data_IF_451593629120
#
_entry.id   IF_451593629120
#
_cell.length_a   1.000
_cell.length_b   1.000
_cell.length_c   1.000
_cell.angle_alpha   90.00
_cell.angle_beta   90.00
_cell.angle_gamma   90.00
#
_symmetry.space_group_name_H-M   'P 1'
#
loop_
_entity.id
_entity.type
_entity.pdbx_description
1 polymer ?
#
# COMPACT_ATOMS: atom_id res chain seq x y z
N UNK A 1 14.57 -45.20 50.43
CA UNK A 1 16.62 -45.09 50.22
C UNK A 1 17.12 -44.08 49.79
N UNK A 2 17.25 -42.74 50.61
CA UNK A 2 18.31 -42.78 50.56
C UNK A 2 19.17 -42.00 49.47
N UNK A 3 19.39 -40.88 49.77
CA UNK A 3 20.19 -39.77 50.93
C UNK A 3 20.09 -38.16 49.90
N UNK A 4 19.64 -37.23 50.57
CA UNK A 4 20.78 -36.21 52.14
C UNK A 4 21.55 -35.22 51.14
N UNK A 5 21.28 -34.35 51.11
CA UNK A 5 22.62 -33.32 51.82
C UNK A 5 23.25 -32.25 50.68
N UNK A 6 23.87 -31.25 50.87
CA UNK A 6 23.71 -30.02 51.42
C UNK A 6 23.98 -28.72 50.66
N UNK A 7 22.89 -27.46 50.94
CA UNK A 7 23.40 -26.67 51.93
C UNK A 7 25.15 -25.99 51.64
N UNK A 8 25.07 -24.93 51.40
CA UNK A 8 26.31 -23.94 51.68
C UNK A 8 25.79 -22.31 50.88
N UNK A 9 25.91 -22.01 51.76
CA UNK A 9 25.53 -19.92 52.52
C UNK A 9 26.88 -19.55 51.59
N UNK A 10 26.70 -18.67 51.14
CA UNK A 10 28.23 -17.34 50.64
C UNK A 10 27.24 -16.14 50.27
N UNK A 11 26.80 -15.40 51.46
CA UNK A 11 26.58 -13.72 51.05
C UNK A 11 27.61 -13.24 50.60
N UNK A 12 27.61 -12.68 49.87
CA UNK A 12 28.74 -10.95 49.09
C UNK A 12 27.80 -10.25 48.89
N UNK A 13 27.71 -9.24 49.46
CA UNK A 13 27.54 -7.70 49.53
C UNK A 13 28.32 -7.08 48.78
N UNK A 14 28.64 -6.91 47.52
CA UNK A 14 28.79 -5.52 46.78
C UNK A 14 28.52 -4.92 46.41
N UNK A 15 28.26 -3.65 46.60
CA UNK A 15 28.39 -2.62 46.28
C UNK A 15 29.04 -1.93 45.31
N UNK A 16 28.16 -1.18 44.13
CA UNK A 16 28.88 -0.91 43.16
C UNK A 16 28.15 0.99 42.85
N UNK A 17 29.32 1.56 43.20
CA UNK A 17 29.36 2.92 42.41
C UNK A 17 28.48 3.71 41.31
N UNK A 18 27.67 4.07 41.22
CA UNK A 18 27.21 5.29 40.23
C UNK A 18 28.35 5.90 40.12
N UNK A 19 28.77 5.69 38.41
CA UNK A 19 29.77 6.37 37.51
C UNK A 19 28.37 6.87 36.57
N UNK A 20 28.38 8.01 36.40
CA UNK A 20 27.83 9.13 35.62
C UNK A 20 28.76 9.38 34.31
N UNK A 21 29.00 8.81 33.33
CA UNK A 21 30.29 9.57 32.52
C UNK A 21 29.68 9.91 31.42
N UNK A 22 29.76 11.28 31.49
CA UNK A 22 28.92 12.10 29.99
C UNK A 22 29.90 12.12 29.29
N UNK A 23 29.30 11.28 28.39
CA UNK A 23 30.07 11.46 26.87
C UNK A 23 30.24 12.54 26.34
N UNK A 24 31.39 13.60 26.35
CA UNK A 24 31.30 14.89 25.03
C UNK A 24 31.26 14.17 24.00
N UNK A 25 30.69 14.97 23.28
CA UNK A 25 30.74 14.89 21.54
C UNK A 25 31.67 15.67 21.43
N UNK A 26 32.98 15.46 21.27
CA UNK A 26 34.01 15.92 19.92
C UNK A 26 33.56 16.33 18.67
N UNK A 27 33.04 17.42 18.29
CA UNK A 27 32.99 18.10 16.89
C UNK A 27 34.55 17.82 16.49
N UNK A 28 34.46 16.37 15.39
CA UNK A 28 35.76 16.47 14.79
C UNK A 28 35.13 16.63 13.37
N UNK A 29 35.54 17.51 13.00
CA UNK A 29 35.33 18.17 11.24
C UNK A 29 35.83 17.12 10.21
N UNK A 30 34.88 16.08 9.92
CA UNK A 30 35.19 15.32 8.33
C UNK A 30 34.78 16.23 7.27
N UNK A 31 35.74 16.57 6.94
CA UNK A 31 36.23 16.79 5.45
C UNK A 31 34.89 15.84 4.19
N UNK A 32 34.19 16.47 3.89
CA UNK A 32 34.00 16.53 2.43
C UNK A 32 34.06 15.40 1.55
N UNK A 33 32.89 14.22 1.60
CA UNK A 33 33.39 13.18 0.97
C UNK A 33 31.38 13.45 0.34
N UNK A 34 31.53 14.29 -0.75
CA UNK A 34 30.25 14.08 -2.19
C UNK A 34 29.83 12.45 -2.10
N UNK A 35 29.58 11.92 -1.37
CA UNK A 35 28.37 10.54 -1.37
C UNK A 35 27.65 10.63 -2.73
N UNK A 36 27.66 10.66 -3.83
CA UNK A 36 27.04 10.53 -4.94
C UNK A 36 25.96 9.35 -4.21
N UNK A 37 24.30 9.77 -3.87
CA UNK A 37 23.28 9.08 -3.14
C UNK A 37 22.54 9.63 -3.42
N UNK A 38 21.80 9.87 -4.43
CA UNK A 38 20.49 10.05 -4.32
C UNK A 38 19.83 9.93 -5.69
N UNK A 39 19.47 8.63 -5.99
CA UNK A 39 18.57 8.41 -7.21
C UNK A 39 17.79 7.54 -6.67
N UNK A 40 17.22 7.09 -5.30
CA UNK A 40 16.11 6.30 -5.10
C UNK A 40 15.08 7.32 -4.74
N UNK A 41 15.50 8.37 -4.35
CA UNK A 41 13.67 9.22 -3.68
C UNK A 41 13.26 9.86 -4.95
N UNK A 42 14.26 9.84 -6.11
CA UNK A 42 13.07 10.43 -7.26
C UNK A 42 12.38 9.56 -7.80
N UNK A 43 13.11 7.61 -8.15
CA UNK A 43 12.09 7.34 -8.24
C UNK A 43 10.60 6.60 -7.51
N UNK A 44 11.12 6.36 -6.79
CA UNK A 44 10.00 6.09 -5.82
C UNK A 44 8.90 7.31 -5.49
N UNK A 45 9.06 8.75 -5.58
CA UNK A 45 8.35 9.98 -6.33
C UNK A 45 7.65 9.33 -7.21
N UNK A 46 7.98 9.79 -8.67
CA UNK A 46 7.50 8.96 -9.54
C UNK A 46 6.74 7.78 -9.89
N UNK A 47 6.94 6.75 -9.53
CA UNK A 47 6.37 5.66 -9.18
C UNK A 47 4.62 5.81 -8.36
N UNK A 48 4.90 6.36 -7.01
CA UNK A 48 3.74 6.81 -6.08
C UNK A 48 3.13 7.45 -7.06
N UNK A 49 3.67 8.84 -7.53
CA UNK A 49 2.60 9.74 -8.63
C UNK A 49 1.43 8.95 -9.55
N UNK A 50 2.49 7.98 -10.25
CA UNK A 50 1.31 7.12 -11.68
C UNK A 50 0.54 6.65 -10.52
N UNK A 51 0.99 5.87 -9.57
CA UNK A 51 0.01 4.89 -8.79
C UNK A 51 -1.14 6.10 -8.24
N UNK A 52 -0.50 6.93 -7.57
CA UNK A 52 -1.93 7.79 -6.98
C UNK A 52 -3.17 7.85 -8.01
N UNK A 53 -2.94 8.82 -9.02
CA UNK A 53 -3.03 9.19 -9.89
C UNK A 53 -3.99 8.32 -11.44
N UNK A 54 -4.02 7.03 -10.81
CA UNK A 54 -4.31 5.69 -11.26
C UNK A 54 -6.00 5.33 -10.80
N UNK A 55 -7.04 6.56 -10.87
CA UNK A 55 -8.30 5.85 -10.60
C UNK A 55 -9.05 5.49 -12.45
N UNK A 56 -9.87 4.69 -12.23
CA UNK A 56 -10.57 4.12 -13.18
C UNK A 56 -12.07 4.72 -12.85
N UNK A 57 -12.73 4.87 -13.64
CA UNK A 57 -14.25 5.32 -13.47
C UNK A 57 -14.89 4.58 -14.45
N UNK A 58 -16.68 4.43 -13.83
CA UNK A 58 -16.84 3.47 -14.25
C UNK A 58 -18.72 4.20 -14.94
N UNK A 59 -19.42 4.05 -15.71
CA UNK A 59 -20.80 4.08 -16.13
C UNK A 59 -21.74 3.52 -14.89
N UNK A 60 -23.31 3.98 -14.98
CA UNK A 60 -23.87 3.55 -14.31
C UNK A 60 -24.06 1.57 -14.05
N UNK A 61 -24.00 0.85 -13.11
CA UNK A 61 -23.60 -0.39 -13.04
C UNK A 61 -23.33 -1.21 -14.29
N UNK A 62 -22.19 -1.07 -14.63
CA UNK A 62 -21.07 -0.90 -15.55
C UNK A 62 -19.64 -1.52 -15.16
N UNK A 63 -19.02 -2.52 -15.30
CA UNK A 63 -17.92 -2.66 -14.62
C UNK A 63 -17.11 -2.61 -16.32
N UNK A 64 -17.33 -3.01 -17.07
CA UNK A 64 -16.53 -2.42 -18.79
C UNK A 64 -15.64 -1.32 -18.34
N UNK A 65 -14.30 -1.52 -19.04
CA UNK A 65 -13.26 -0.57 -19.39
C UNK A 65 -13.27 0.66 -20.35
N UNK A 66 -13.87 1.70 -20.15
CA UNK A 66 -13.49 2.97 -21.50
C UNK A 66 -12.30 2.92 -21.90
N UNK A 67 -12.24 3.45 -22.96
CA UNK A 67 -10.88 3.51 -24.00
C UNK A 67 -10.05 4.55 -22.63
N UNK A 68 -10.59 5.62 -22.37
CA UNK A 68 -10.08 6.57 -21.51
C UNK A 68 -9.14 5.95 -20.19
N UNK A 69 -9.80 4.76 -19.22
CA UNK A 69 -10.02 3.83 -18.57
C UNK A 69 -8.31 2.72 -18.59
N UNK A 70 -8.64 2.70 -20.01
CA UNK A 70 -7.54 1.95 -20.86
C UNK A 70 -6.00 2.60 -20.41
N UNK A 71 -6.67 3.79 -21.23
CA UNK A 71 -5.00 5.19 -21.64
C UNK A 71 -4.39 4.85 -19.96
N UNK A 72 -5.40 5.25 -19.06
CA UNK A 72 -4.50 5.22 -17.47
C UNK A 72 -4.13 4.05 -16.89
N UNK A 73 -4.73 2.87 -17.71
CA UNK A 73 -4.38 1.45 -17.26
C UNK A 73 -2.90 1.43 -17.50
N UNK A 74 -2.97 1.78 -19.33
CA UNK A 74 -1.32 1.67 -19.79
C UNK A 74 0.07 1.42 -19.19
N UNK A 75 -0.49 2.84 -18.49
CA UNK A 75 0.63 3.64 -17.80
C UNK A 75 0.84 2.93 -16.50
N UNK A 76 0.36 2.24 -15.77
CA UNK A 76 0.78 1.05 -14.56
C UNK A 76 0.70 -0.07 -14.99
N UNK A 77 0.44 -0.87 -15.98
CA UNK A 77 1.05 -1.98 -16.97
C UNK A 77 2.71 -1.38 -16.98
N UNK A 78 2.80 -0.11 -17.58
CA UNK A 78 4.21 -0.02 -17.91
C UNK A 78 5.20 0.02 -17.15
N UNK A 79 5.04 0.71 -16.05
CA UNK A 79 5.44 0.36 -14.49
C UNK A 79 5.52 -0.48 -14.02
N UNK A 80 4.87 -1.15 -13.86
CA UNK A 80 4.80 -3.07 -13.23
C UNK A 80 5.59 -3.85 -13.81
N UNK A 81 6.08 -3.34 -15.22
CA UNK A 81 6.71 -4.14 -16.19
C UNK A 81 8.02 -3.88 -15.79
N UNK A 82 8.25 -2.28 -15.99
CA UNK A 82 9.56 -1.88 -15.26
C UNK A 82 10.22 -2.31 -14.04
N UNK A 83 9.31 -2.73 -12.87
CA UNK A 83 9.60 -2.75 -11.51
C UNK A 83 9.20 -4.03 -11.34
N UNK A 84 9.47 -5.23 -11.51
CA UNK A 84 8.97 -6.65 -10.84
C UNK A 84 8.33 -6.81 -9.50
N UNK A 85 9.14 -5.90 -8.71
CA UNK A 85 8.91 -5.76 -6.79
C UNK A 85 7.70 -5.68 -6.74
N UNK A 86 7.36 -4.51 -7.05
CA UNK A 86 5.88 -3.37 -7.21
C UNK A 86 5.06 -4.73 -7.16
N UNK A 87 3.87 -4.70 -5.83
CA UNK A 87 2.70 -5.24 -5.91
C UNK A 87 1.78 -3.91 -5.40
N UNK A 88 0.24 -4.06 -6.00
CA UNK A 88 -0.60 -3.24 -6.06
C UNK A 88 -1.98 -4.20 -5.40
N UNK A 89 -3.00 -2.87 -4.71
CA UNK A 89 -4.08 -3.32 -4.42
C UNK A 89 -5.20 -2.91 -5.52
N UNK A 90 -5.92 -3.18 -5.89
CA UNK A 90 -6.55 -2.85 -6.81
C UNK A 90 -8.43 -2.83 -6.12
N UNK A 91 -8.96 -1.03 -5.72
CA UNK A 91 -10.13 -1.37 -4.50
C UNK A 91 -10.95 -0.56 -5.69
N UNK A 92 -11.98 -1.90 -5.52
CA UNK A 92 -13.48 -1.53 -6.16
C UNK A 92 -14.57 -0.84 -5.30
N UNK A 93 -15.09 0.27 -6.32
CA UNK A 93 -16.57 0.85 -5.74
C UNK A 93 -17.41 1.21 -6.28
N UNK A 94 -18.87 1.14 -5.76
CA UNK A 94 -19.72 1.38 -6.31
C UNK A 94 -20.48 2.78 -5.56
N UNK A 95 -21.15 3.39 -6.84
CA UNK A 95 -22.35 4.13 -5.59
C UNK A 95 -23.49 3.74 -4.54
N UNK A 96 -24.23 4.46 -3.93
CA UNK A 96 -24.79 4.45 -3.33
C UNK A 96 -26.35 3.50 -3.22
N UNK A 97 -26.50 3.33 -4.87
CA UNK A 97 -27.85 2.84 -5.39
C UNK A 97 -27.63 1.34 -5.42
N UNK A 98 -28.87 0.85 -4.87
CA UNK A 98 -28.86 -0.81 -4.73
C UNK A 98 -28.81 -1.53 -3.39
N UNK A 99 -28.61 -2.52 -2.99
CA UNK A 99 -27.96 -3.47 -2.09
C UNK A 99 -26.80 -3.39 -1.83
N UNK A 100 -25.85 -3.68 -0.58
CA UNK A 100 -25.19 -3.24 0.13
C UNK A 100 -24.50 -4.85 -0.48
N UNK A 101 -25.10 -5.74 -0.76
CA UNK A 101 -24.23 -7.01 -1.24
C UNK A 101 -24.01 -6.75 -3.16
N UNK A 102 -24.96 -6.38 -3.42
CA UNK A 102 -24.96 -5.98 -4.68
C UNK A 102 -23.74 -5.11 -5.26
N UNK A 103 -23.21 -3.83 -4.26
CA UNK A 103 -22.77 -2.88 -4.59
C UNK A 103 -21.12 -3.64 -4.32
N UNK A 104 -21.14 -4.53 -3.73
CA UNK A 104 -19.76 -5.78 -3.04
C UNK A 104 -19.47 -6.27 -4.44
N UNK A 105 -20.26 -6.79 -5.09
CA UNK A 105 -20.83 -7.62 -5.76
C UNK A 105 -19.94 -6.90 -6.94
N UNK A 106 -20.29 -5.68 -7.34
CA UNK A 106 -20.21 -4.94 -8.40
C UNK A 106 -18.68 -4.15 -8.67
N UNK A 107 -18.49 -3.71 -6.79
CA UNK A 107 -17.11 -3.14 -6.90
C UNK A 107 -15.89 -4.48 -7.23
N UNK A 108 -16.47 -5.52 -6.99
CA UNK A 108 -15.56 -6.74 -7.08
C UNK A 108 -15.13 -6.60 -9.08
N UNK A 109 -16.42 -6.87 -9.59
CA UNK A 109 -16.45 -7.07 -10.75
C UNK A 109 -15.65 -6.08 -11.65
N UNK A 110 -15.54 -4.98 -10.87
CA UNK A 110 -15.02 -3.50 -11.38
C UNK A 110 -13.54 -4.15 -11.38
N UNK A 111 -13.07 -3.96 -9.93
CA UNK A 111 -11.32 -4.76 -9.68
C UNK A 111 -11.10 -5.56 -10.29
N UNK A 112 -11.70 -6.99 -10.42
CA UNK A 112 -11.53 -7.69 -11.14
C UNK A 112 -11.58 -7.17 -13.16
N UNK A 113 -12.04 -6.69 -13.82
CA UNK A 113 -12.00 -6.06 -15.02
C UNK A 113 -10.48 -5.21 -15.51
N UNK A 114 -9.85 -4.13 -14.24
CA UNK A 114 -9.11 -3.79 -13.79
C UNK A 114 -7.57 -4.54 -14.09
N UNK A 115 -7.64 -5.66 -12.96
CA UNK A 115 -6.79 -6.55 -13.03
C UNK A 115 -6.71 -7.41 -14.29
N UNK A 116 -7.44 -7.62 -14.73
CA UNK A 116 -7.81 -8.96 -16.11
C UNK A 116 -7.04 -8.03 -16.86
N UNK A 117 -6.97 -7.10 -16.66
CA UNK A 117 -6.49 -5.89 -17.95
C UNK A 117 -5.06 -6.04 -18.08
N UNK A 118 -4.58 -5.74 -16.52
CA UNK A 118 -3.33 -5.60 -16.28
C UNK A 118 -3.17 -7.13 -16.84
N UNK A 119 -3.08 -8.10 -16.12
CA UNK A 119 -2.64 -9.70 -16.45
C UNK A 119 -2.27 -9.72 -18.12
N UNK A 120 -3.53 -9.58 -18.92
CA UNK A 120 -3.62 -9.15 -20.57
C UNK A 120 -2.03 -8.73 -21.21
N UNK A 121 -1.86 -7.41 -20.61
CA UNK A 121 -0.28 -6.24 -20.76
C UNK A 121 0.75 -7.03 -19.85
N UNK A 122 1.02 -8.13 -19.42
CA UNK A 122 2.69 -8.74 -18.84
C UNK A 122 2.53 -8.67 -17.24
N UNK A 123 1.19 -8.24 -16.71
CA UNK A 123 1.58 -8.22 -15.45
C UNK A 123 1.26 -9.60 -14.70
N UNK A 124 2.24 -9.91 -13.70
CA UNK A 124 1.72 -11.54 -13.16
C UNK A 124 0.22 -11.27 -11.87
N UNK A 125 -0.23 -12.33 -12.36
CA UNK A 125 -1.49 -12.35 -11.08
C UNK A 125 -1.29 -11.96 -9.80
N UNK A 126 -0.25 -13.23 -9.17
CA UNK A 126 0.80 -12.87 -7.82
C UNK A 126 0.93 -11.69 -7.23
N UNK A 127 0.47 -10.48 -8.28
CA UNK A 127 1.18 -9.05 -8.12
C UNK A 127 -0.16 -8.17 -7.59
N UNK A 128 -1.44 -8.72 -7.82
CA UNK A 128 -2.52 -8.10 -8.41
C UNK A 128 -3.27 -8.22 -6.63
N UNK A 129 -3.97 -7.50 -5.79
CA UNK A 129 -4.53 -7.82 -5.41
C UNK A 129 -5.98 -7.44 -5.34
N UNK A 130 -7.00 -7.86 -5.55
CA UNK A 130 -8.05 -7.19 -5.60
C UNK A 130 -9.09 -7.29 -4.71
N UNK A 131 -9.85 -6.46 -4.30
CA UNK A 131 -10.48 -5.95 -3.21
C UNK A 131 -11.83 -5.00 -3.61
N UNK A 132 -12.80 -5.37 -3.08
CA UNK A 132 -13.84 -4.44 -3.03
C UNK A 132 -15.01 -3.70 -1.42
N UNK A 133 -15.16 -2.48 -1.86
CA UNK A 133 -15.76 -1.82 -0.52
C UNK A 133 -16.48 -1.95 -0.79
N UNK A 134 -17.87 -2.02 -2.42
CA UNK A 134 -18.73 -1.88 -2.70
C UNK A 134 -19.46 0.15 -2.32
N UNK A 135 -20.15 0.38 -1.52
CA UNK A 135 -20.65 1.44 -1.30
C UNK A 135 -20.22 2.14 0.02
N UNK A 136 -19.46 1.32 1.03
CA UNK A 136 -18.97 1.70 1.89
C UNK A 136 -17.63 2.59 1.64
N UNK A 137 -17.08 2.98 1.03
CA UNK A 137 -16.12 3.96 1.24
C UNK A 137 -15.84 5.24 0.20
N UNK A 138 -17.23 6.44 0.37
CA UNK A 138 -17.28 7.09 -0.95
C UNK A 138 -15.97 8.01 -1.06
N UNK A 139 -15.87 8.21 -1.56
CA UNK A 139 -15.15 9.21 -2.33
C UNK A 139 -15.92 10.91 -2.20
N UNK A 140 -17.32 10.82 -2.33
CA UNK A 140 -18.11 12.23 -2.66
C UNK A 140 -19.41 11.78 -1.86
N UNK A 141 -19.26 12.56 -1.05
CA UNK A 141 -21.10 12.18 -0.35
C UNK A 141 -22.12 13.06 -0.83
N UNK A 142 -23.35 12.76 -0.64
CA UNK A 142 -24.57 13.31 -1.10
C UNK A 142 -25.05 12.23 -2.59
N UNK A 143 -26.40 12.28 -2.35
CA UNK A 143 -27.05 11.91 -3.40
C UNK A 143 -27.27 12.64 -4.41
N UNK A 144 -26.36 12.46 -5.59
CA UNK A 144 -26.95 13.31 -6.73
C UNK A 144 -26.01 12.62 -7.85
N UNK A 145 -25.83 12.65 -9.04
CA UNK A 145 -25.15 12.00 -10.09
C UNK A 145 -23.72 12.42 -9.95
N UNK A 146 -23.44 13.74 -9.59
CA UNK A 146 -22.25 14.22 -9.22
C UNK A 146 -21.47 13.15 -8.22
N UNK A 147 -21.93 13.14 -7.04
CA UNK A 147 -21.36 12.87 -6.17
C UNK A 147 -21.54 10.59 -6.25
N UNK A 148 -22.57 9.83 -6.64
CA UNK A 148 -21.88 8.66 -7.88
C UNK A 148 -21.35 8.46 -8.45
N UNK A 149 -21.02 9.52 -9.62
CA UNK A 149 -20.24 9.06 -10.64
C UNK A 149 -19.00 8.98 -10.07
N UNK A 150 -18.29 9.91 -8.83
CA UNK A 150 -17.16 9.77 -8.33
C UNK A 150 -17.20 8.72 -7.27
N UNK A 151 -18.29 8.27 -7.00
CA UNK A 151 -18.42 7.00 -6.20
C UNK A 151 -17.83 5.87 -6.89
N UNK A 152 -18.71 5.57 -8.16
CA UNK A 152 -18.30 4.56 -9.24
C UNK A 152 -16.87 4.53 -9.79
N UNK A 153 -15.76 3.66 -8.94
CA UNK A 153 -14.50 4.30 -9.24
C UNK A 153 -13.89 2.74 -8.93
N UNK A 154 -13.03 2.60 -9.36
CA UNK A 154 -11.59 1.95 -8.69
C UNK A 154 -10.45 2.75 -8.54
N UNK A 155 -10.00 2.13 -7.32
CA UNK A 155 -8.18 3.04 -7.18
C UNK A 155 -7.59 2.00 -6.77
N UNK A 156 -6.16 2.23 -7.47
CA UNK A 156 -4.69 2.06 -7.44
C UNK A 156 -3.57 2.23 -6.01
N UNK A 157 -3.28 1.40 -5.46
CA UNK A 157 -2.41 1.17 -4.44
C UNK A 157 -1.33 0.75 -4.67
#
# INVERSE_FOLDING_TARGET
MNQSINIFFALSLILVISACSSVQITEEAVSDQSVAGVSITSKSTATQAVLANAVVYFDYDQSNLTAKSIQALKGVSDLMKRNQKITISIEGHADERGTREYNLALGQRRAESVASYLIANGVSRNRLITKSYGEERPLSLGSNDTAWSKNRRVEIK
#
